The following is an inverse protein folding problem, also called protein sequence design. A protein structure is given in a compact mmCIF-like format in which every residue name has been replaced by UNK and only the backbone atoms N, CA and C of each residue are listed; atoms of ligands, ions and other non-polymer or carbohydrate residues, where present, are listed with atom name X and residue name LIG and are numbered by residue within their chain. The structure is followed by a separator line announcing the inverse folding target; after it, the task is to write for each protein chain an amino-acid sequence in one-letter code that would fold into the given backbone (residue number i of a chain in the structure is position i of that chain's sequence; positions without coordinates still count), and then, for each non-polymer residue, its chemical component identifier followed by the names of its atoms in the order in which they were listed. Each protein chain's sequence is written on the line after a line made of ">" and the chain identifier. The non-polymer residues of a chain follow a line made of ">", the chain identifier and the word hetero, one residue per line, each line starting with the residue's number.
data_IF_572864709303
#
_entry.id   IF_572864709303
#
_cell.length_a   1.000
_cell.length_b   1.000
_cell.length_c   1.000
_cell.angle_alpha   90.00
_cell.angle_beta   90.00
_cell.angle_gamma   90.00
#
_symmetry.space_group_name_H-M   'P 1'
#
loop_
_entity.id
_entity.type
_entity.pdbx_description
1 polymer ?
#
# COMPACT_ATOMS: atom_id res chain seq x y z
N UNK A 1 -1.72 20.51 -29.14
CA UNK A 1 -0.92 21.08 -27.66
C UNK A 1 -2.40 21.60 -27.45
N UNK A 2 -3.43 20.77 -26.30
CA UNK A 2 -4.36 21.65 -25.74
C UNK A 2 -3.88 22.43 -24.44
N UNK A 3 -4.38 23.56 -24.41
CA UNK A 3 -3.40 24.51 -23.39
C UNK A 3 -4.70 24.87 -22.32
N UNK A 4 -5.01 23.61 -21.55
CA UNK A 4 -5.77 24.10 -20.13
C UNK A 4 -6.33 22.19 -19.91
N UNK A 5 -5.50 21.37 -19.45
CA UNK A 5 -5.79 20.36 -18.61
C UNK A 5 -5.07 20.83 -17.34
N UNK A 6 -5.92 20.41 -16.37
CA UNK A 6 -5.76 20.90 -14.86
C UNK A 6 -4.63 20.48 -14.50
N UNK A 7 -3.64 20.78 -14.23
CA UNK A 7 -2.42 20.47 -13.55
C UNK A 7 -2.48 19.46 -12.38
N UNK A 8 -2.17 18.48 -12.87
CA UNK A 8 -2.04 16.92 -12.03
C UNK A 8 -1.80 17.19 -10.66
N UNK A 9 -2.58 17.16 -9.59
CA UNK A 9 -2.09 17.13 -8.06
C UNK A 9 -0.78 17.02 -8.32
N UNK A 10 -0.46 15.86 -8.78
CA UNK A 10 1.09 15.00 -8.28
C UNK A 10 2.07 15.79 -9.44
N UNK A 11 1.45 16.47 -10.28
CA UNK A 11 3.00 17.36 -11.15
C UNK A 11 3.13 18.65 -10.03
N UNK A 12 2.62 18.53 -9.12
CA UNK A 12 3.09 19.71 -7.79
C UNK A 12 4.06 18.96 -7.35
N UNK A 13 4.16 17.69 -7.24
CA UNK A 13 4.94 17.05 -5.92
C UNK A 13 5.90 17.03 -6.70
N UNK A 14 5.94 16.04 -8.29
CA UNK A 14 7.15 15.80 -8.69
C UNK A 14 7.79 16.87 -8.98
N UNK A 15 7.47 17.44 -9.35
CA UNK A 15 8.15 19.28 -10.54
C UNK A 15 9.23 20.03 -9.02
N UNK A 16 9.37 19.55 -8.10
CA UNK A 16 10.12 19.97 -7.39
C UNK A 16 11.37 19.38 -7.24
N UNK A 17 11.49 18.22 -8.25
CA UNK A 17 12.86 17.53 -8.09
C UNK A 17 13.56 17.62 -9.62
N UNK A 18 15.00 17.82 -9.11
CA UNK A 18 15.74 18.21 -10.21
C UNK A 18 16.72 16.65 -11.00
N UNK A 19 15.91 15.89 -11.65
CA UNK A 19 16.79 14.41 -11.61
C UNK A 19 17.76 13.98 -12.49
N UNK A 20 19.17 13.52 -11.93
CA UNK A 20 20.05 13.35 -12.34
C UNK A 20 19.90 11.70 -12.89
N UNK A 21 19.66 11.31 -13.64
CA UNK A 21 19.04 9.55 -13.88
C UNK A 21 19.59 9.67 -15.38
N UNK A 22 20.72 8.17 -16.02
CA UNK A 22 21.26 8.14 -17.26
C UNK A 22 20.64 6.97 -17.93
N UNK A 23 21.17 6.16 -18.76
CA UNK A 23 20.85 5.15 -19.30
C UNK A 23 21.16 3.61 -18.53
N UNK A 24 22.52 4.31 -17.74
CA UNK A 24 23.22 3.24 -16.99
C UNK A 24 22.13 2.99 -15.95
N UNK A 25 21.91 3.86 -15.33
CA UNK A 25 20.69 3.75 -14.29
C UNK A 25 19.70 2.93 -14.78
N UNK A 26 19.33 3.03 -15.78
CA UNK A 26 17.92 1.63 -16.51
C UNK A 26 18.58 0.66 -16.35
N UNK A 27 19.66 0.28 -17.32
CA UNK A 27 19.93 -0.88 -17.01
C UNK A 27 20.31 -1.83 -16.00
N UNK A 28 20.61 -1.02 -15.10
CA UNK A 28 20.78 -1.60 -13.52
C UNK A 28 19.34 -1.72 -13.11
N UNK A 29 18.60 -1.07 -13.00
CA UNK A 29 16.97 -1.10 -13.30
C UNK A 29 16.86 -2.56 -13.38
N UNK A 30 17.34 -2.94 -15.10
CA UNK A 30 16.41 -3.84 -15.70
C UNK A 30 16.98 -5.46 -15.17
N UNK A 31 18.16 -5.39 -14.23
CA UNK A 31 18.83 -6.68 -13.98
C UNK A 31 17.94 -6.69 -12.98
N UNK A 32 17.19 -6.13 -12.15
CA UNK A 32 16.65 -6.13 -10.91
C UNK A 32 14.90 -6.59 -11.30
N UNK A 33 14.48 -6.46 -12.52
CA UNK A 33 12.93 -6.98 -13.17
C UNK A 33 13.16 -8.51 -12.85
N UNK A 34 13.98 -9.16 -13.11
CA UNK A 34 13.92 -10.86 -12.55
C UNK A 34 12.73 -10.97 -11.46
N UNK A 35 13.87 -10.43 -10.26
CA UNK A 35 13.49 -10.74 -8.97
C UNK A 35 11.74 -9.78 -8.96
N UNK A 36 11.26 -8.82 -9.32
CA UNK A 36 9.75 -8.01 -9.17
C UNK A 36 9.38 -8.76 -9.76
N UNK A 37 9.73 -10.29 -11.00
CA UNK A 37 8.72 -11.27 -11.59
C UNK A 37 8.23 -12.12 -10.69
N UNK A 38 9.51 -12.64 -9.95
CA UNK A 38 9.70 -13.87 -9.09
C UNK A 38 8.58 -13.02 -7.54
N UNK A 39 8.86 -11.67 -6.99
CA UNK A 39 8.11 -11.09 -6.36
C UNK A 39 6.53 -11.54 -6.82
N UNK A 40 6.36 -10.75 -8.09
CA UNK A 40 4.60 -10.90 -8.31
C UNK A 40 4.12 -12.39 -8.37
N UNK A 41 5.09 -13.30 -8.75
CA UNK A 41 4.58 -14.74 -8.74
C UNK A 41 4.55 -15.38 -7.12
N UNK A 42 4.63 -14.67 -6.12
CA UNK A 42 5.04 -15.97 -4.64
C UNK A 42 3.97 -14.89 -4.20
N UNK A 43 4.03 -13.64 -4.13
CA UNK A 43 3.45 -12.86 -3.46
C UNK A 43 1.81 -12.76 -3.81
N UNK A 44 0.31 -12.45 -3.67
CA UNK A 44 -0.49 -12.32 -4.14
C UNK A 44 -1.43 -11.27 -4.35
N UNK A 45 -0.45 -10.41 -4.35
CA UNK A 45 -0.22 -8.33 -4.63
C UNK A 45 -0.06 -8.28 -5.79
N UNK A 46 -0.42 -7.43 -6.68
CA UNK A 46 0.29 -6.82 -8.12
C UNK A 46 1.19 -6.04 -7.48
N UNK A 47 2.09 -6.34 -8.54
CA UNK A 47 3.68 -5.16 -8.09
C UNK A 47 3.99 -4.49 -9.56
N UNK A 48 3.96 -3.05 -8.85
CA UNK A 48 4.40 -2.39 -10.00
C UNK A 48 5.67 -1.66 -9.72
N UNK A 49 6.29 -0.57 -10.81
CA UNK A 49 7.42 0.41 -10.30
C UNK A 49 6.64 1.90 -11.43
N UNK A 50 6.86 2.81 -10.25
CA UNK A 50 6.92 4.00 -10.99
C UNK A 50 7.83 4.83 -10.89
N UNK A 51 8.51 5.37 -12.15
CA UNK A 51 9.52 6.22 -12.63
C UNK A 51 8.68 7.74 -12.41
N UNK A 52 9.23 8.02 -11.49
CA UNK A 52 8.34 9.54 -10.85
C UNK A 52 9.52 10.41 -12.16
N UNK A 53 10.87 10.19 -12.68
CA UNK A 53 11.66 11.30 -13.46
C UNK A 53 11.01 11.11 -15.06
N UNK A 54 10.30 10.12 -15.64
CA UNK A 54 9.23 9.89 -17.18
C UNK A 54 8.01 10.04 -16.35
N UNK A 55 7.44 9.82 -15.61
CA UNK A 55 5.88 9.69 -14.45
C UNK A 55 5.33 8.44 -15.53
N UNK A 56 6.05 7.47 -15.40
CA UNK A 56 5.26 5.98 -16.27
C UNK A 56 5.67 5.20 -15.73
N UNK A 57 4.69 4.02 -15.50
CA UNK A 57 5.27 2.64 -15.02
C UNK A 57 6.22 2.06 -16.02
N UNK A 58 7.38 1.74 -15.42
CA UNK A 58 8.36 1.12 -16.11
C UNK A 58 8.51 0.11 -15.43
N UNK A 59 7.62 -0.71 -14.63
CA UNK A 59 6.56 -2.04 -14.82
C UNK A 59 5.96 -2.23 -14.19
N UNK A 60 5.17 -3.49 -14.64
CA UNK A 60 3.70 -3.92 -14.70
C UNK A 60 3.47 -5.60 -14.25
N UNK A 61 3.78 -6.13 -13.13
CA UNK A 61 3.89 -7.25 -12.81
C UNK A 61 2.00 -7.45 -11.94
N UNK A 62 1.45 -8.48 -12.90
CA UNK A 62 0.28 -8.29 -11.72
C UNK A 62 -0.44 -9.80 -11.91
N UNK A 63 -1.11 -10.36 -10.89
CA UNK A 63 -2.09 -10.86 -10.97
C UNK A 63 -3.51 -10.71 -10.86
N UNK A 64 -3.62 -9.17 -10.27
CA UNK A 64 -4.67 -8.69 -10.08
C UNK A 64 -5.17 -7.03 -11.06
N UNK A 65 -4.69 -7.21 -11.71
CA UNK A 65 -4.71 -6.56 -13.26
C UNK A 65 -6.33 -6.77 -14.09
N UNK A 66 -6.70 -7.86 -14.16
CA UNK A 66 -7.89 -8.77 -14.68
C UNK A 66 -9.12 -7.42 -14.48
N UNK A 67 -9.01 -6.66 -13.31
CA UNK A 67 -10.45 -6.22 -12.59
C UNK A 67 -10.58 -5.04 -13.38
N UNK A 68 -8.92 -4.56 -14.18
CA UNK A 68 -8.79 -3.49 -14.65
C UNK A 68 -7.76 -3.19 -15.96
N UNK A 69 -7.83 -4.44 -16.12
CA UNK A 69 -8.00 -4.70 -17.76
C UNK A 69 -8.85 -3.98 -18.68
N UNK A 70 -7.92 -3.32 -19.63
CA UNK A 70 -8.88 -3.00 -20.64
C UNK A 70 -9.57 -1.26 -20.20
N UNK A 71 -9.95 -0.87 -18.96
CA UNK A 71 -9.64 0.66 -18.53
C UNK A 71 -8.46 1.09 -19.27
N UNK A 72 -7.38 0.42 -19.68
CA UNK A 72 -6.14 1.20 -20.29
C UNK A 72 -6.29 1.15 -21.74
N UNK A 73 -7.40 0.77 -22.41
CA UNK A 73 -7.71 0.78 -24.39
C UNK A 73 -7.64 2.12 -24.57
N UNK A 74 -7.75 3.27 -24.16
CA UNK A 74 -7.02 4.52 -25.27
C UNK A 74 -6.05 5.25 -24.61
N UNK A 75 -5.31 4.62 -23.88
CA UNK A 75 -4.12 5.80 -22.84
C UNK A 75 -3.01 4.39 -23.02
N UNK A 76 -1.98 5.34 -23.37
CA UNK A 76 -0.55 4.38 -22.71
C UNK A 76 -0.38 3.62 -21.42
N UNK A 77 -0.43 2.82 -21.24
CA UNK A 77 -0.93 1.66 -20.05
C UNK A 77 -0.09 2.66 -18.82
N UNK A 78 1.36 3.00 -19.75
CA UNK A 78 2.18 3.56 -18.64
C UNK A 78 2.37 5.09 -17.87
N UNK A 79 1.25 5.74 -18.28
CA UNK A 79 0.87 6.87 -17.60
C UNK A 79 0.36 6.80 -16.15
N UNK A 80 1.55 6.84 -14.98
CA UNK A 80 1.12 6.96 -14.05
C UNK A 80 -0.17 8.05 -13.23
N UNK A 81 -0.45 8.71 -14.14
CA UNK A 81 -1.62 9.50 -13.85
C UNK A 81 -3.07 9.07 -14.08
N UNK A 82 -2.52 8.10 -14.96
CA UNK A 82 -3.91 7.57 -15.32
C UNK A 82 -4.81 6.81 -14.09
N UNK A 83 -4.45 6.04 -13.71
CA UNK A 83 -5.14 5.45 -12.04
C UNK A 83 -5.72 6.15 -11.04
N UNK A 84 -5.50 7.89 -11.35
CA UNK A 84 -6.25 8.86 -10.61
C UNK A 84 -7.67 8.77 -11.08
N UNK A 85 -7.72 8.75 -11.76
CA UNK A 85 -9.07 8.78 -12.78
C UNK A 85 -10.21 7.58 -11.92
N UNK A 86 -9.25 6.84 -11.72
CA UNK A 86 -10.51 5.31 -11.44
C UNK A 86 -10.58 5.16 -9.55
N UNK A 87 -9.65 6.09 -9.26
CA UNK A 87 -9.68 6.04 -7.40
C UNK A 87 -11.68 6.67 -7.35
N UNK A 88 -11.80 6.63 -6.09
CA UNK A 88 -13.80 6.72 -5.91
C UNK A 88 -13.25 8.50 -5.63
N UNK A 89 -14.78 9.28 -5.75
CA UNK A 89 -14.49 10.88 -6.12
C UNK A 89 -14.10 11.38 -4.64
N UNK A 90 -15.08 10.53 -3.53
CA UNK A 90 -14.57 11.05 -1.79
C UNK A 90 -13.25 10.77 -1.30
N UNK A 91 -12.87 9.32 -1.98
CA UNK A 91 -11.32 8.96 -1.38
C UNK A 91 -10.39 10.29 -2.40
N UNK A 92 -10.61 10.32 -3.21
CA UNK A 92 -9.07 10.59 -4.35
C UNK A 92 -8.67 12.48 -3.19
N UNK A 93 -9.22 13.35 -2.85
CA UNK A 93 -8.80 14.26 -2.22
C UNK A 93 -7.64 13.81 -1.14
N UNK A 94 -8.67 12.70 0.02
CA UNK A 94 -7.41 11.97 0.67
C UNK A 94 -6.49 11.50 0.97
N UNK A 95 -6.28 10.71 -0.59
CA UNK A 95 -5.09 10.15 -1.08
C UNK A 95 -4.22 11.09 -1.76
N UNK A 96 -4.20 12.25 -2.18
CA UNK A 96 -3.96 13.13 -2.53
C UNK A 96 -3.06 14.10 -1.36
N UNK A 97 -3.72 14.24 -0.67
CA UNK A 97 -3.19 14.70 0.38
C UNK A 97 -2.02 13.93 1.11
N UNK A 98 -2.16 12.27 1.08
CA UNK A 98 -1.60 11.33 2.00
C UNK A 98 -0.42 11.43 0.85
N UNK A 99 0.01 11.37 -0.40
CA UNK A 99 1.03 11.26 -1.15
C UNK A 99 1.84 12.78 -0.90
N UNK A 100 1.29 14.22 -1.39
CA UNK A 100 1.58 15.18 -0.59
C UNK A 100 2.32 15.08 0.52
N UNK A 101 1.98 14.77 1.56
CA UNK A 101 1.97 14.88 3.27
C UNK A 101 3.71 13.89 2.97
N UNK A 102 3.43 13.02 2.28
CA UNK A 102 4.24 11.61 2.52
C UNK A 102 5.88 12.15 1.72
N UNK A 103 5.01 12.95 0.64
CA UNK A 103 6.51 13.49 -0.33
C UNK A 103 7.21 14.49 0.14
N UNK A 104 6.36 14.96 0.79
CA UNK A 104 7.04 16.53 1.70
C UNK A 104 8.38 15.91 2.93
N UNK A 105 7.22 14.90 3.76
CA UNK A 105 8.03 13.95 4.69
C UNK A 105 9.61 13.26 4.33
N UNK A 106 9.27 12.78 3.23
CA UNK A 106 10.65 12.25 2.56
C UNK A 106 11.63 13.33 2.34
N UNK A 107 11.16 14.17 1.47
CA UNK A 107 12.29 15.01 0.86
C UNK A 107 12.76 15.79 2.19
N UNK A 108 12.32 16.02 3.51
CA UNK A 108 12.81 16.55 4.81
C UNK A 108 13.82 15.65 5.26
N UNK A 109 13.54 13.99 5.03
CA UNK A 109 14.64 13.14 5.62
C UNK A 109 16.26 13.13 5.14
N UNK A 110 17.42 13.40 5.43
CA UNK A 110 18.08 12.62 5.10
C UNK A 110 18.17 11.49 4.03
N UNK A 111 19.11 11.47 2.85
CA UNK A 111 19.03 10.74 2.25
C UNK A 111 18.98 9.03 2.25
N UNK A 112 20.10 9.05 3.06
CA UNK A 112 20.47 7.89 3.52
C UNK A 112 19.06 6.93 4.30
N UNK A 113 17.84 7.52 5.22
CA UNK A 113 17.17 7.31 5.97
C UNK A 113 15.68 7.47 4.89
N UNK A 114 15.79 7.59 3.65
CA UNK A 114 14.29 7.96 2.69
C UNK A 114 14.00 6.46 2.31
N UNK A 115 14.76 5.44 2.69
CA UNK A 115 14.31 4.15 2.21
C UNK A 115 13.71 3.24 3.41
N UNK A 116 13.75 3.73 4.22
CA UNK A 116 13.31 3.49 5.47
C UNK A 116 11.88 3.26 6.19
N UNK A 117 11.17 4.28 4.80
CA UNK A 117 9.76 3.92 5.10
C UNK A 117 8.90 3.36 4.37
N UNK A 118 7.68 3.29 4.76
CA UNK A 118 6.67 2.64 3.99
C UNK A 118 5.36 3.48 3.98
N UNK A 119 4.62 3.78 3.27
CA UNK A 119 2.97 4.39 3.34
C UNK A 119 2.28 3.37 2.64
N UNK A 120 1.28 3.65 3.69
CA UNK A 120 0.01 2.25 3.72
C UNK A 120 -1.04 2.92 3.92
N UNK A 121 -1.96 2.58 2.32
CA UNK A 121 -3.21 3.56 1.91
C UNK A 121 -4.28 2.10 1.55
N UNK A 122 -5.73 2.71 2.34
CA UNK A 122 -6.81 1.75 1.35
C UNK A 122 -7.56 2.83 0.50
N UNK A 123 -8.41 2.46 -0.30
CA UNK A 123 -9.28 3.47 -1.12
C UNK A 123 -9.63 2.70 -1.74
N UNK A 124 -10.91 3.41 -2.48
CA UNK A 124 -11.58 2.69 -3.43
C UNK A 124 -10.98 2.34 -4.77
N UNK A 125 -11.12 1.78 -5.41
CA UNK A 125 -10.83 2.17 -7.14
C UNK A 125 -11.62 1.52 -8.06
N UNK A 126 -12.24 2.05 -9.00
CA UNK A 126 -12.85 1.55 -9.81
C UNK A 126 -12.45 0.53 -11.21
N UNK A 127 -13.07 -0.92 -11.25
CA UNK A 127 -12.91 -1.62 -12.00
C UNK A 127 -13.39 -1.16 -13.20
N UNK A 128 -13.42 -2.53 -14.13
CA UNK A 128 -13.64 -1.99 -15.71
C UNK A 128 -15.23 -2.32 -16.17
N UNK A 129 -15.97 -2.79 -14.97
CA UNK A 129 -17.65 -2.79 -14.93
C UNK A 129 -18.17 -1.92 -14.54
N UNK A 130 -17.22 -0.68 -13.69
CA UNK A 130 -17.71 0.45 -12.79
C UNK A 130 -17.93 0.01 -11.49
N UNK A 131 -17.70 -1.00 -10.82
CA UNK A 131 -17.93 -1.38 -9.40
C UNK A 131 -16.60 -0.66 -8.97
N UNK A 132 -16.86 0.04 -7.56
CA UNK A 132 -15.87 0.07 -6.95
C UNK A 132 -15.47 -1.00 -6.19
N UNK A 133 -14.16 -1.29 -6.24
CA UNK A 133 -13.26 -2.16 -5.20
C UNK A 133 -12.36 -1.19 -4.04
N UNK A 134 -12.28 -2.63 -3.12
CA UNK A 134 -11.64 -1.58 -2.25
C UNK A 134 -10.30 -2.40 -2.17
N UNK A 135 -9.49 -1.72 -2.25
CA UNK A 135 -7.75 -2.22 -2.60
C UNK A 135 -6.90 -1.13 -1.09
N UNK A 136 -5.62 -2.04 -1.18
CA UNK A 136 -5.09 -1.68 -0.04
C UNK A 136 -3.74 -1.43 -0.66
N UNK A 137 -2.99 -0.24 -0.38
CA UNK A 137 -1.70 -0.40 -1.59
C UNK A 137 -0.48 0.21 -0.36
N UNK A 138 0.92 -0.53 -0.92
CA UNK A 138 1.87 -0.12 -0.21
C UNK A 138 2.70 0.96 -1.25
N UNK A 139 3.65 1.81 -0.78
CA UNK A 139 4.57 2.74 -1.04
C UNK A 139 5.47 2.41 -0.56
N UNK A 140 6.64 2.23 -1.35
CA UNK A 140 7.98 2.15 -1.19
C UNK A 140 9.03 2.75 -2.00
N UNK A 141 10.26 3.63 -1.78
CA UNK A 141 11.28 4.39 -2.08
C UNK A 141 11.78 3.24 -2.69
N UNK A 142 11.80 2.96 -3.92
CA UNK A 142 13.17 1.57 -4.50
C UNK A 142 14.27 2.25 -4.78
N UNK A 143 14.42 3.08 -5.69
CA UNK A 143 15.51 4.19 -5.80
C UNK A 143 15.62 5.30 -5.79
N UNK A 144 17.25 6.25 -5.28
CA UNK A 144 17.00 7.02 -5.56
C UNK A 144 17.68 7.45 -6.86
N UNK A 145 17.74 8.82 -7.23
CA UNK A 145 18.65 9.47 -8.42
C UNK A 145 20.17 9.49 -7.72
N UNK A 146 20.99 10.21 -8.48
CA UNK A 146 22.63 10.49 -8.42
C UNK A 146 22.56 11.29 -7.28
N UNK A 147 21.69 12.30 -6.73
CA UNK A 147 21.54 13.27 -5.74
C UNK A 147 20.60 13.57 -4.95
N UNK A 148 20.31 11.93 -4.99
CA UNK A 148 19.18 11.91 -3.86
C UNK A 148 17.49 11.73 -3.73
N UNK A 149 17.33 12.56 -5.14
CA UNK A 149 16.02 12.71 -5.26
C UNK A 149 15.28 10.79 -5.44
N UNK A 150 14.02 11.25 -4.97
CA UNK A 150 12.95 9.97 -5.42
C UNK A 150 12.71 9.44 -6.23
N UNK A 151 13.33 8.63 -7.12
CA UNK A 151 13.21 8.11 -8.96
C UNK A 151 12.86 7.45 -8.83
N UNK A 152 12.33 6.20 -8.35
CA UNK A 152 11.60 4.69 -8.50
C UNK A 152 10.48 4.63 -7.37
N UNK A 153 9.28 4.35 -7.70
CA UNK A 153 8.43 3.90 -6.69
C UNK A 153 8.18 2.83 -6.67
N UNK A 154 8.38 1.62 -5.80
CA UNK A 154 7.60 -0.01 -6.11
C UNK A 154 6.05 0.48 -4.95
N UNK A 155 5.21 -0.01 -6.30
CA UNK A 155 3.86 -0.04 -5.38
C UNK A 155 3.30 -1.75 -5.54
N UNK A 156 2.76 -2.00 -4.15
CA UNK A 156 2.26 -3.45 -3.81
C UNK A 156 1.27 -3.06 -3.60
N UNK A 157 -0.05 -3.63 -4.66
CA UNK A 157 -1.69 -3.63 -4.53
C UNK A 157 -1.93 -5.02 -4.52
N UNK A 158 -3.48 -4.77 -3.33
CA UNK A 158 -3.99 -6.09 -2.76
C UNK A 158 -5.55 -5.72 -3.00
N UNK A 159 -6.15 -6.07 -3.52
CA UNK A 159 -7.67 -6.47 -3.67
C UNK A 159 -8.13 -7.51 -2.53
N UNK A 160 -9.09 -6.43 -1.42
CA UNK A 160 -9.52 -6.78 -0.62
C UNK A 160 -10.60 -7.35 -0.92
N UNK A 161 -11.26 -8.85 -0.23
CA UNK A 161 -12.59 -9.14 0.09
C UNK A 161 -13.43 -8.32 -0.01
N UNK A 162 -14.61 -8.88 -0.86
CA UNK A 162 -16.02 -7.96 -0.67
C UNK A 162 -16.59 -7.92 0.77
N UNK A 163 -16.56 -8.88 1.65
CA UNK A 163 -16.88 -8.02 2.87
C UNK A 163 -16.13 -7.56 3.90
N UNK A 164 -15.05 -7.00 3.49
CA UNK A 164 -14.16 -5.87 3.82
C UNK A 164 -14.49 -4.63 3.34
N UNK A 165 -15.51 -4.10 3.91
CA UNK A 165 -15.62 -2.58 3.66
C UNK A 165 -14.86 -1.31 4.58
N UNK A 166 -14.29 -0.51 4.21
CA UNK A 166 -13.58 0.53 4.88
C UNK A 166 -14.84 1.41 4.95
N UNK A 167 -14.91 2.65 6.23
CA UNK A 167 -15.41 4.05 5.71
C UNK A 167 -14.57 4.77 5.73
N UNK A 168 -14.02 5.17 4.15
CA UNK A 168 -13.20 6.34 3.84
C UNK A 168 -11.93 5.71 3.27
N UNK A 169 -10.92 6.31 3.32
CA UNK A 169 -9.27 6.61 3.77
C UNK A 169 -8.67 6.31 4.67
N UNK A 170 -8.12 4.98 4.88
CA UNK A 170 -7.31 4.39 6.41
C UNK A 170 -5.58 4.97 5.72
N UNK A 171 -4.73 5.54 6.14
CA UNK A 171 -3.46 6.33 5.68
C UNK A 171 -2.90 6.21 6.96
N UNK A 172 -1.52 5.15 6.70
CA UNK A 172 -0.36 5.71 7.91
C UNK A 172 1.36 5.25 7.03
N UNK A 173 1.94 6.59 7.62
CA UNK A 173 3.26 6.06 7.03
C UNK A 173 4.58 5.57 8.24
N UNK A 174 4.91 4.58 7.89
CA UNK A 174 5.29 3.46 8.41
C UNK A 174 6.87 3.53 8.42
N UNK A 175 8.03 3.88 9.68
CA UNK A 175 9.38 3.28 9.44
C UNK A 175 9.34 1.86 9.63
N UNK A 176 9.80 1.39 8.11
CA UNK A 176 10.04 -0.38 7.86
C UNK A 176 11.02 -0.86 9.30
N UNK A 177 11.79 -0.39 9.75
CA UNK A 177 12.85 -0.81 10.80
C UNK A 177 12.13 -1.38 12.20
N UNK A 178 11.77 -0.04 12.54
CA UNK A 178 11.15 -0.19 13.98
C UNK A 178 9.35 -0.22 13.80
N UNK A 179 9.03 -0.14 13.00
CA UNK A 179 7.42 -0.19 12.87
C UNK A 179 6.55 0.77 13.63
N UNK A 180 7.61 2.06 13.72
CA UNK A 180 7.01 3.43 14.37
C UNK A 180 6.15 4.01 13.11
N UNK A 181 4.75 4.19 13.25
CA UNK A 181 3.90 5.30 12.85
C UNK A 181 4.44 6.52 12.97
N UNK A 182 4.87 7.62 12.11
CA UNK A 182 5.15 8.45 11.58
C UNK A 182 4.19 9.45 11.21
N UNK A 183 3.64 9.40 10.07
CA UNK A 183 2.55 10.38 9.91
C UNK A 183 0.98 9.30 9.93
N UNK A 184 -0.20 10.14 10.06
CA UNK A 184 -1.41 10.22 10.19
C UNK A 184 -1.59 9.41 11.93
N UNK A 185 -0.99 9.52 12.68
CA UNK A 185 -1.06 9.26 13.86
C UNK A 185 -2.65 8.96 14.92
N UNK A 186 -3.07 10.24 14.89
CA UNK A 186 -4.68 10.90 15.12
C UNK A 186 -5.77 9.99 14.02
N UNK A 187 -5.19 9.45 13.17
CA UNK A 187 -6.59 8.77 12.36
C UNK A 187 -7.16 7.65 12.80
N UNK A 188 -6.02 7.34 14.06
CA UNK A 188 -6.38 5.48 14.15
C UNK A 188 -6.91 5.98 15.73
N UNK A 189 -8.03 7.02 15.62
CA UNK A 189 -8.60 7.86 17.05
C UNK A 189 -9.76 6.05 17.29
N UNK A 190 -10.24 5.58 18.32
CA UNK A 190 -11.44 4.63 18.43
C UNK A 190 -12.33 4.57 17.95
N UNK A 191 -13.44 5.74 17.20
CA UNK A 191 -14.50 5.70 17.03
C UNK A 191 -14.71 5.28 15.53
N UNK A 192 -13.25 5.05 13.90
CA UNK A 192 -13.34 4.58 13.32
C UNK A 192 -13.58 2.64 13.77
N UNK A 193 -14.47 2.23 12.98
CA UNK A 193 -14.48 0.91 13.51
C UNK A 193 -13.81 0.36 12.45
N UNK A 194 -12.70 -0.10 13.68
CA UNK A 194 -11.61 -0.88 13.24
C UNK A 194 -12.50 -2.47 12.83
N UNK A 195 -11.78 -3.18 11.75
CA UNK A 195 -12.12 -4.33 11.20
C UNK A 195 -11.99 -5.58 12.50
N UNK A 196 -10.78 -5.31 13.03
CA UNK A 196 -10.64 -6.10 14.43
C UNK A 196 -10.80 -4.89 15.59
N UNK A 197 -11.18 -5.83 16.55
CA UNK A 197 -11.34 -5.28 17.94
C UNK A 197 -10.36 -5.28 18.58
N UNK A 198 -9.88 -4.29 19.64
CA UNK A 198 -8.38 -3.90 20.26
C UNK A 198 -8.12 -5.76 20.41
N UNK A 199 -9.15 -5.99 21.37
CA UNK A 199 -8.68 -7.74 21.27
C UNK A 199 -8.08 -8.44 20.93
N UNK A 200 -9.14 -8.96 19.46
CA UNK A 200 -8.55 -9.33 18.03
C UNK A 200 -7.59 -9.52 17.77
N UNK A 201 -6.97 -7.68 18.11
CA UNK A 201 -5.67 -7.71 17.17
C UNK A 201 -4.59 -7.72 18.20
N UNK A 202 -4.61 -7.77 19.90
CA UNK A 202 -3.31 -8.14 20.93
C UNK A 202 -3.68 -9.98 20.29
N UNK A 203 -4.65 -10.31 20.20
CA UNK A 203 -4.68 -12.39 20.25
C UNK A 203 -3.80 -12.52 18.87
N UNK A 204 -4.20 -11.55 17.81
CA UNK A 204 -3.61 -11.83 16.68
C UNK A 204 -1.85 -11.41 16.16
N UNK A 205 -1.73 -10.30 17.32
CA UNK A 205 -0.13 -9.78 17.33
C UNK A 205 0.55 -10.74 18.07
N UNK A 206 -0.66 -12.10 19.04
CA UNK A 206 0.48 -13.32 19.95
C UNK A 206 0.55 -14.25 18.40
N UNK A 207 -0.31 -14.39 18.01
CA UNK A 207 0.10 -15.62 17.32
C UNK A 207 0.86 -15.23 15.73
N UNK A 208 0.91 -13.99 15.27
CA UNK A 208 1.92 -13.55 14.63
C UNK A 208 3.56 -13.92 15.10
N UNK A 209 3.74 -13.86 16.18
CA UNK A 209 4.83 -14.41 17.29
C UNK A 209 4.81 -15.64 16.97
N UNK A 210 3.71 -16.94 16.88
CA UNK A 210 4.40 -18.11 16.91
C UNK A 210 3.27 -18.58 18.48
N UNK A 211 2.90 -17.66 18.88
CA UNK A 211 2.27 -18.60 20.37
C UNK A 211 0.72 -19.16 20.05
N UNK A 212 1.21 -20.19 20.47
CA UNK A 212 -0.09 -21.56 21.10
C UNK A 212 -1.74 -20.66 21.22
N UNK A 213 -2.69 -21.48 20.64
CA UNK A 213 -3.75 -20.78 21.67
C UNK A 213 -4.03 -20.71 23.37
N UNK A 214 -2.96 -21.98 23.76
CA UNK A 214 -3.09 -22.35 25.15
C UNK A 214 -1.88 -20.75 25.77
N UNK A 215 -1.17 -21.13 25.21
CA UNK A 215 -0.01 -19.86 25.64
C UNK A 215 -0.08 -18.50 25.90
N UNK A 216 -1.78 -17.93 24.38
CA UNK A 216 -2.34 -16.70 24.27
C UNK A 216 -3.50 -16.09 25.72
N UNK A 217 -4.29 -17.89 25.60
CA UNK A 217 -5.00 -18.08 27.12
C UNK A 217 -4.34 -17.75 28.05
N UNK A 218 -2.84 -18.15 28.94
CA UNK A 218 -2.40 -17.88 29.86
C UNK A 218 -2.21 -16.65 29.64
N UNK A 219 -1.63 -16.10 29.03
CA UNK A 219 -1.36 -14.23 28.78
C UNK A 219 -2.13 -13.97 29.16
N UNK A 220 -3.17 -13.90 28.39
CA UNK A 220 -4.32 -12.95 28.45
C UNK A 220 -5.37 -13.13 29.60
N UNK A 221 -4.82 -13.95 30.61
CA UNK A 221 -6.06 -14.13 31.51
C UNK A 221 -7.39 -15.05 30.82
N UNK A 222 -7.66 -15.48 30.04
CA UNK A 222 -8.35 -16.35 28.96
C UNK A 222 -9.23 -17.40 29.27
N UNK A 223 -9.97 -17.94 28.93
CA UNK A 223 -9.66 -19.84 28.15
C UNK A 223 -9.28 -20.16 26.59
N UNK A 224 -8.84 -21.14 26.83
CA UNK A 224 -8.62 -21.55 25.68
C UNK A 224 -9.56 -21.39 24.40
N UNK A 225 -10.79 -21.53 24.83
CA UNK A 225 -12.00 -21.41 23.95
C UNK A 225 -12.00 -20.17 23.74
N UNK A 226 -11.82 -19.32 24.54
CA UNK A 226 -12.11 -17.56 23.99
C UNK A 226 -11.54 -17.52 22.87
N UNK A 227 -9.89 -18.03 23.09
CA UNK A 227 -8.96 -17.03 22.59
C UNK A 227 -9.50 -18.30 20.51
N UNK A 228 -10.02 -18.96 20.89
CA UNK A 228 -10.54 -19.71 19.49
C UNK A 228 -11.41 -19.36 19.33
N UNK A 229 -12.82 -18.22 19.55
CA UNK A 229 -13.20 -17.97 19.05
C UNK A 229 -12.93 -16.47 18.73
N UNK A 230 -12.19 -15.87 19.28
CA UNK A 230 -10.88 -14.65 19.22
C UNK A 230 -10.49 -14.84 17.45
N UNK A 231 -9.79 -16.17 17.46
CA UNK A 231 -9.00 -16.45 16.16
C UNK A 231 -9.92 -16.95 15.06
N UNK A 232 -11.13 -17.53 15.35
CA UNK A 232 -12.34 -17.62 14.26
C UNK A 232 -12.68 -16.18 13.69
N UNK A 233 -13.41 -15.37 14.86
CA UNK A 233 -13.98 -14.30 14.43
C UNK A 233 -12.92 -13.25 13.59
N UNK A 234 -11.65 -13.14 13.72
CA UNK A 234 -10.80 -12.97 12.98
C UNK A 234 -10.41 -13.21 11.70
N UNK A 235 -10.37 -14.71 11.19
CA UNK A 235 -10.73 -14.61 10.07
C UNK A 235 -11.85 -14.77 9.45
N UNK A 236 -13.26 -14.77 9.90
CA UNK A 236 -14.51 -13.99 9.77
C UNK A 236 -14.14 -13.00 9.04
N UNK A 237 -13.92 -11.60 9.99
CA UNK A 237 -13.91 -10.77 9.38
C UNK A 237 -13.22 -10.10 8.49
N UNK A 238 -11.61 -10.59 8.22
CA UNK A 238 -10.82 -10.29 7.34
C UNK A 238 -10.76 -10.91 6.32
N UNK A 239 -11.66 -11.89 6.29
CA UNK A 239 -11.81 -13.03 4.80
C UNK A 239 -10.90 -13.98 4.98
N UNK A 240 -10.34 -13.83 5.84
CA UNK A 240 -8.88 -15.27 5.80
C UNK A 240 -9.31 -16.53 5.41
N UNK A 241 -8.88 -17.51 4.64
CA UNK A 241 -9.41 -19.05 5.16
C UNK A 241 -7.99 -19.39 6.10
N UNK A 242 -7.43 -18.96 6.35
CA UNK A 242 -6.16 -19.58 7.54
C UNK A 242 -5.81 -18.38 8.36
N UNK A 243 -4.84 -18.74 9.59
CA UNK A 243 -4.23 -17.63 10.12
C UNK A 243 -3.35 -16.73 9.70
N UNK A 244 -2.61 -17.76 8.90
CA UNK A 244 -0.82 -16.97 8.31
C UNK A 244 -2.07 -15.87 7.51
N UNK A 245 -2.51 -16.01 6.83
CA UNK A 245 -3.14 -15.85 5.32
C UNK A 245 -3.50 -14.05 6.14
N UNK A 246 -4.83 -14.12 7.66
CA UNK A 246 -5.09 -13.56 8.37
C UNK A 246 -3.84 -12.36 9.15
N UNK A 247 -2.97 -13.14 9.55
CA UNK A 247 -1.59 -12.15 10.04
C UNK A 247 -0.87 -11.11 8.71
N UNK A 248 -0.81 -11.82 7.60
CA UNK A 248 -0.72 -11.37 5.88
C UNK A 248 -1.14 -10.03 6.13
N UNK A 249 -2.44 -10.06 5.95
CA UNK A 249 -3.72 -8.56 6.05
C UNK A 249 -3.51 -7.92 6.50
N UNK A 250 -3.51 -8.46 8.52
CA UNK A 250 -3.43 -7.84 9.47
C UNK A 250 -1.80 -6.52 9.27
N UNK A 251 -0.79 -7.43 8.35
CA UNK A 251 0.30 -6.69 8.59
C UNK A 251 0.16 -5.72 7.64
N UNK A 252 -0.60 -5.87 6.54
CA UNK A 252 -0.99 -4.77 5.37
C UNK A 252 -1.76 -3.80 5.76
N UNK A 253 -2.78 -4.05 6.55
CA UNK A 253 -3.82 -3.20 7.18
C UNK A 253 -2.89 -2.59 8.16
N UNK A 254 -1.98 -2.52 8.90
CA UNK A 254 -0.80 -1.88 9.71
C UNK A 254 -1.89 -2.38 11.06
N UNK A 255 -1.86 -2.96 11.69
CA UNK A 255 -2.94 -3.70 12.56
C UNK A 255 -2.00 -4.61 13.08
N UNK A 256 -0.86 -4.84 12.87
CA UNK A 256 0.49 -5.31 13.72
C UNK A 256 1.68 -5.31 13.10
#
# INVERSE_FOLDING_TARGET
>A
MEPNSPLNPLDQIFSCQIFEVDNADYLEFEKKVYFLEKLSEVENSSVSVVDLYKKKYIYLGSRHLEPFENLLGEYEPQDAFYYVQLFHPDDLPIVMDSYKKTFNFFLSLPEEERKDYKLILNYRQRDKYGKYLNIIVQLVILELDKKGNIWLMLILDDLLPDKISFEGVNRRLIHIKTGKICLFKNELEPNKKTILSTREVEVLGMVSKGFASKEIADRLFLSINTVNNHRQNILEKVGAVNTTEAVIYARNLGLL
#
